data_IF_981436431679
#
_entry.id   IF_981436431679
#
_cell.length_a   1.000
_cell.length_b   1.000
_cell.length_c   1.000
_cell.angle_alpha   90.00
_cell.angle_beta   90.00
_cell.angle_gamma   90.00
#
_symmetry.space_group_name_H-M   'P 1'
#
loop_
_entity.id
_entity.type
_entity.pdbx_description
1 polymer ?
#
# COMPACT_ATOMS: atom_id res chain seq x y z
N UNK A 1 -20.59 38.25 0.35
CA UNK A 1 -19.15 38.00 0.11
C UNK A 1 -18.65 36.29 0.54
N UNK A 2 -18.02 35.54 0.31
CA UNK A 2 -16.87 34.71 0.75
C UNK A 2 -17.29 33.80 2.01
N UNK A 3 -17.53 32.79 1.71
CA UNK A 3 -15.98 32.01 1.08
C UNK A 3 -16.52 30.37 1.19
N UNK A 4 -16.07 29.81 -0.39
CA UNK A 4 -15.63 28.77 -1.31
C UNK A 4 -15.02 28.03 -0.24
N UNK A 5 -14.70 26.68 -0.42
CA UNK A 5 -13.50 25.91 -0.31
C UNK A 5 -13.14 24.99 1.09
N UNK A 6 -14.02 23.73 0.95
CA UNK A 6 -13.04 22.22 0.65
C UNK A 6 -13.71 21.13 1.07
N UNK A 7 -13.54 20.86 -0.50
CA UNK A 7 -14.02 19.36 -0.84
C UNK A 7 -13.89 18.51 0.35
N UNK A 8 -15.02 17.87 0.40
CA UNK A 8 -14.68 16.50 1.02
C UNK A 8 -14.13 15.50 1.00
N UNK A 9 -12.96 15.33 1.22
CA UNK A 9 -12.71 13.72 0.92
C UNK A 9 -13.30 12.59 1.22
N UNK A 10 -14.71 12.34 0.38
CA UNK A 10 -14.79 11.13 0.14
C UNK A 10 -15.00 9.83 -0.24
N UNK A 11 -14.66 8.90 -0.31
CA UNK A 11 -14.02 7.41 -0.63
C UNK A 11 -13.29 6.93 -0.83
N UNK A 12 -12.30 6.30 0.38
CA UNK A 12 -11.68 5.58 0.77
C UNK A 12 -12.29 4.43 1.60
N UNK A 13 -13.08 3.01 1.40
CA UNK A 13 -13.43 2.26 1.96
C UNK A 13 -13.44 1.72 4.45
N UNK A 14 -14.16 2.13 4.34
CA UNK A 14 -14.08 2.45 6.21
C UNK A 14 -12.73 2.79 6.89
N UNK A 15 -12.38 3.74 6.13
CA UNK A 15 -11.18 4.07 7.01
C UNK A 15 -11.48 4.93 8.43
N UNK A 16 -11.48 4.54 9.16
CA UNK A 16 -11.37 5.15 10.11
C UNK A 16 -9.90 6.04 10.91
N UNK A 17 -10.72 7.43 11.78
CA UNK A 17 -9.30 8.15 11.69
C UNK A 17 -9.79 8.33 13.40
N UNK A 18 -8.44 8.72 13.67
CA UNK A 18 -8.23 9.22 15.26
C UNK A 18 -7.50 10.05 15.40
N UNK A 19 -7.32 11.31 16.36
CA UNK A 19 -6.84 12.40 16.62
C UNK A 19 -6.22 11.72 17.99
N UNK A 20 -4.63 12.48 18.01
CA UNK A 20 -4.20 11.54 18.60
C UNK A 20 -4.30 11.77 19.74
N UNK A 21 -4.66 11.98 20.94
CA UNK A 21 -5.14 12.01 22.05
C UNK A 21 -6.44 10.88 22.27
N UNK A 22 -7.03 10.94 21.19
CA UNK A 22 -8.23 9.59 21.08
C UNK A 22 -7.13 8.23 21.31
N UNK A 23 -6.25 8.23 20.14
CA UNK A 23 -6.05 7.33 19.88
C UNK A 23 -4.72 6.60 21.32
N UNK A 24 -4.23 7.67 21.62
CA UNK A 24 -3.05 7.47 23.14
C UNK A 24 -4.40 6.83 24.54
N UNK A 25 -5.99 7.10 24.66
CA UNK A 25 -6.43 7.09 25.61
C UNK A 25 -7.36 5.62 24.93
N UNK A 26 -6.95 5.09 23.70
CA UNK A 26 -8.17 4.19 23.73
C UNK A 26 -6.77 3.26 22.36
N UNK A 27 -6.05 3.13 22.80
CA UNK A 27 -4.85 2.42 22.20
C UNK A 27 -5.18 0.91 21.57
N UNK A 28 -5.84 0.04 22.77
CA UNK A 28 -5.98 -1.51 22.21
C UNK A 28 -7.05 -1.37 21.74
N UNK A 29 -8.26 -0.33 21.39
CA UNK A 29 -9.26 -0.49 20.79
C UNK A 29 -8.40 -0.05 19.44
N UNK A 30 -7.65 1.00 19.34
CA UNK A 30 -6.97 0.89 17.93
C UNK A 30 -6.63 0.11 17.15
N UNK A 31 -5.56 -0.97 18.00
CA UNK A 31 -4.85 -2.05 17.90
C UNK A 31 -5.66 -3.26 17.26
N UNK A 32 -7.15 -3.50 17.95
CA UNK A 32 -8.05 -4.42 17.84
C UNK A 32 -8.94 -4.29 16.37
N UNK A 33 -9.10 -2.67 16.23
CA UNK A 33 -9.22 -2.28 14.77
C UNK A 33 -8.45 -2.38 13.89
N UNK A 34 -7.02 -2.47 13.48
CA UNK A 34 -6.44 -2.28 13.00
C UNK A 34 -5.98 -3.69 12.37
N UNK A 35 -6.77 -4.69 13.20
CA UNK A 35 -6.32 -6.02 12.77
C UNK A 35 -7.79 -6.57 12.63
N UNK A 36 -8.93 -5.99 12.55
CA UNK A 36 -10.15 -6.45 12.28
C UNK A 36 -10.88 -5.89 11.27
N UNK A 37 -10.45 -4.73 11.23
CA UNK A 37 -11.20 -3.69 10.30
C UNK A 37 -10.41 -3.22 9.24
N UNK A 38 -9.20 -3.14 9.61
CA UNK A 38 -8.33 -2.23 8.61
C UNK A 38 -7.40 -1.65 8.98
N UNK A 39 -6.98 -0.56 8.08
CA UNK A 39 -5.84 0.61 8.63
C UNK A 39 -6.77 1.34 9.37
N UNK A 40 -5.92 1.93 10.92
CA UNK A 40 -6.37 3.26 11.50
C UNK A 40 -5.38 3.98 11.45
N UNK A 41 -6.10 5.41 11.12
CA UNK A 41 -5.63 6.71 10.29
C UNK A 41 -5.43 7.84 11.51
N UNK A 42 -4.12 7.90 12.43
CA UNK A 42 -3.99 9.14 13.20
C UNK A 42 -3.45 10.35 12.69
N UNK A 43 -4.53 11.50 13.62
CA UNK A 43 -4.18 12.96 12.81
C UNK A 43 -3.66 13.47 14.15
N UNK A 44 -3.18 14.72 13.73
CA UNK A 44 -2.18 15.84 14.65
C UNK A 44 -2.94 16.74 14.21
N UNK A 45 -3.90 17.72 15.10
CA UNK A 45 -3.97 19.19 14.57
C UNK A 45 -4.55 19.04 13.61
N UNK A 46 -5.71 17.48 13.17
CA UNK A 46 -6.60 17.53 12.01
C UNK A 46 -5.90 16.89 10.85
N UNK A 47 -4.58 17.06 10.40
CA UNK A 47 -3.68 16.49 9.45
C UNK A 47 -3.28 14.74 9.79
N UNK A 48 -3.60 14.19 8.72
CA UNK A 48 -3.03 12.96 9.04
C UNK A 48 -1.14 12.57 9.11
N UNK A 49 -0.81 12.19 9.91
CA UNK A 49 0.45 12.02 10.29
C UNK A 49 1.21 10.79 10.73
N UNK A 50 0.14 9.85 11.48
CA UNK A 50 0.59 8.19 11.15
C UNK A 50 -0.37 7.26 10.77
N UNK A 51 -0.33 5.77 10.34
CA UNK A 51 -1.00 4.99 10.54
C UNK A 51 -0.75 3.83 11.00
N UNK A 52 -1.84 3.18 11.86
CA UNK A 52 -1.21 1.51 12.55
C UNK A 52 -2.24 0.63 11.50
N UNK A 53 -1.71 -0.30 11.40
CA UNK A 53 -2.01 -1.23 10.63
C UNK A 53 -1.50 -2.81 11.52
N UNK A 54 -2.09 -4.11 11.26
CA UNK A 54 -1.34 -4.73 12.09
C UNK A 54 0.05 -5.42 11.55
N UNK A 55 0.19 -6.04 12.26
CA UNK A 55 1.84 -6.89 11.89
C UNK A 55 1.87 -7.74 10.56
N UNK A 56 0.90 -8.12 10.94
CA UNK A 56 0.79 -9.30 9.24
C UNK A 56 0.90 -8.71 8.24
N UNK A 57 -0.19 -7.18 8.13
CA UNK A 57 -0.58 -6.84 7.60
C UNK A 57 0.85 -5.48 6.76
N UNK A 58 1.54 -5.50 7.86
CA UNK A 58 2.56 -4.64 7.86
C UNK A 58 4.04 -5.66 6.78
N UNK A 59 3.94 -6.74 7.48
CA UNK A 59 4.50 -8.08 6.93
C UNK A 59 4.34 -8.13 5.55
N UNK A 60 3.11 -8.12 5.18
CA UNK A 60 2.78 -8.61 3.86
C UNK A 60 2.86 -7.23 2.74
N UNK A 61 2.83 -6.08 3.40
CA UNK A 61 3.33 -4.59 2.79
C UNK A 61 4.85 -4.45 2.00
N UNK A 62 5.42 -4.81 3.61
CA UNK A 62 7.08 -4.35 3.79
C UNK A 62 8.02 -5.76 3.64
N UNK A 63 7.26 -6.62 2.91
CA UNK A 63 7.90 -8.26 3.43
C UNK A 63 9.07 -8.12 2.28
N UNK A 64 9.96 -8.62 2.71
CA UNK A 64 10.92 -9.02 1.41
C UNK A 64 10.44 -9.87 0.04
N UNK A 65 10.46 -9.14 -1.10
CA UNK A 65 9.97 -9.50 -2.08
C UNK A 65 10.80 -9.93 -2.89
N UNK A 66 11.31 -10.90 -2.81
CA UNK A 66 12.41 -11.33 -3.44
C UNK A 66 12.03 -11.59 -4.84
N UNK A 67 10.66 -11.91 -5.29
CA UNK A 67 10.43 -12.11 -6.45
C UNK A 67 10.04 -13.53 -7.21
N UNK A 68 10.33 -14.51 -5.79
CA UNK A 68 10.34 -16.02 -5.58
C UNK A 68 8.42 -16.18 -5.71
N UNK A 69 7.64 -15.66 -5.91
CA UNK A 69 5.81 -15.75 -5.13
C UNK A 69 5.94 -15.48 -7.06
N UNK A 70 6.56 -14.48 -7.76
CA UNK A 70 6.24 -13.79 -9.26
C UNK A 70 6.56 -15.27 -10.10
N UNK A 71 8.19 -15.28 -9.72
CA UNK A 71 8.25 -16.55 -10.72
C UNK A 71 7.65 -18.10 -10.31
N UNK A 72 7.73 -18.51 -9.30
CA UNK A 72 6.36 -19.52 -8.96
C UNK A 72 5.18 -19.43 -9.74
N UNK A 73 4.75 -18.19 -9.60
CA UNK A 73 3.42 -18.57 -10.17
C UNK A 73 3.81 -18.23 -11.59
N UNK A 74 4.93 -17.64 -12.56
CA UNK A 74 4.90 -17.71 -13.73
C UNK A 74 5.43 -19.34 -14.28
N UNK A 75 6.07 -19.69 -13.30
CA UNK A 75 5.94 -21.29 -13.79
C UNK A 75 4.76 -22.33 -13.09
N UNK A 76 4.34 -21.98 -12.65
CA UNK A 76 3.08 -22.81 -12.40
C UNK A 76 1.96 -22.54 -13.81
N UNK A 77 2.14 -21.32 -14.49
CA UNK A 77 1.15 -20.80 -15.47
C UNK A 77 1.13 -21.34 -16.61
N UNK A 78 0.04 -21.44 -17.04
CA UNK A 78 -0.54 -22.23 -18.78
C UNK A 78 0.74 -21.76 -19.48
N UNK A 79 1.04 -20.50 -19.34
CA UNK A 79 2.31 -19.93 -20.13
C UNK A 79 3.72 -20.49 -20.27
N UNK A 80 4.01 -21.40 -19.10
CA UNK A 80 5.40 -22.15 -18.71
C UNK A 80 5.81 -22.77 -19.75
N UNK A 81 5.09 -23.30 -20.71
CA UNK A 81 5.34 -23.90 -21.95
C UNK A 81 5.50 -23.13 -23.23
N UNK A 82 4.94 -22.36 -23.09
CA UNK A 82 4.52 -21.27 -24.67
C UNK A 82 6.18 -20.92 -24.91
N UNK A 83 6.56 -21.56 -25.92
CA UNK A 83 7.98 -20.79 -26.56
C UNK A 83 7.91 -19.77 -27.48
N UNK A 84 8.48 -19.10 -27.05
CA UNK A 84 8.48 -17.57 -27.44
C UNK A 84 9.62 -17.31 -28.58
N UNK A 85 9.85 -17.10 -29.59
CA UNK A 85 10.74 -16.70 -30.49
C UNK A 85 11.44 -15.81 -30.40
N UNK A 86 12.52 -15.39 -29.86
CA UNK A 86 13.53 -13.87 -28.98
C UNK A 86 13.80 -14.07 -29.87
N UNK A 87 13.48 -13.13 -31.71
CA UNK A 87 14.50 -12.61 -32.56
C UNK A 87 15.85 -11.53 -31.80
N UNK A 88 16.44 -11.70 -31.74
CA UNK A 88 17.81 -10.79 -31.09
C UNK A 88 17.01 -9.23 -32.40
N UNK A 89 16.83 -8.39 -31.64
CA UNK A 89 16.73 -7.21 -32.48
C UNK A 89 17.41 -6.14 -32.08
N UNK A 90 18.46 -5.10 -32.96
CA UNK A 90 19.18 -4.22 -32.54
C UNK A 90 18.11 -2.99 -32.95
N UNK A 91 17.53 -2.32 -31.41
CA UNK A 91 16.93 -1.40 -31.28
C UNK A 91 18.14 -0.08 -31.11
N UNK A 92 17.51 0.99 -30.87
CA UNK A 92 17.91 2.01 -30.12
C UNK A 92 18.66 1.95 -29.09
N UNK A 93 20.03 1.77 -28.75
CA UNK A 93 19.86 2.16 -26.76
C UNK A 93 20.03 3.59 -26.43
N UNK A 94 19.29 4.17 -25.51
CA UNK A 94 19.90 5.34 -24.80
C UNK A 94 20.86 5.20 -24.35
N UNK A 95 21.74 6.28 -24.57
CA UNK A 95 22.87 7.03 -24.25
C UNK A 95 23.29 6.59 -22.67
N UNK A 96 24.25 6.32 -22.32
CA UNK A 96 24.43 5.94 -20.68
C UNK A 96 25.94 6.87 -20.29
N UNK A 97 25.90 7.68 -19.59
CA UNK A 97 26.55 8.27 -19.51
C UNK A 97 27.54 7.55 -18.27
N UNK A 98 28.79 7.50 -18.26
CA UNK A 98 29.79 6.21 -17.43
C UNK A 98 30.80 7.65 -16.57
#
# INVERSE_FOLDING_TARGET
>A
MKSTGAEEPSRRGNTSYWQLQDAKARFSDVVRRAVEQGPQHVTVNGEERAVVVSAREYDRLTGHRTGGELVALLVDSPLAEVEFEHPRITGPVRDVDL
#
